data_IF_283183374366
#
_entry.id   IF_283183374366
#
_cell.length_a   1.000
_cell.length_b   1.000
_cell.length_c   1.000
_cell.angle_alpha   90.00
_cell.angle_beta   90.00
_cell.angle_gamma   90.00
#
_symmetry.space_group_name_H-M   'P 1'
#
loop_
_entity.id
_entity.type
_entity.pdbx_description
1 polymer ?
#
# COMPACT_ATOMS: atom_id res chain seq x y z
N UNK A 1 13.98 -3.12 -28.86
CA UNK A 1 13.60 -1.69 -27.57
C UNK A 1 12.88 -2.40 -26.90
N UNK A 2 12.88 -2.48 -25.35
CA UNK A 2 11.77 -3.35 -24.24
C UNK A 2 11.25 -2.60 -24.37
N UNK A 3 9.53 -2.13 -24.83
CA UNK A 3 8.57 -1.16 -23.73
C UNK A 3 9.22 -1.28 -22.54
N UNK A 4 9.42 -0.27 -21.81
CA UNK A 4 8.81 0.08 -20.35
C UNK A 4 7.28 -0.07 -20.24
N UNK A 5 6.39 -1.34 -19.92
CA UNK A 5 5.64 -0.84 -19.17
C UNK A 5 5.75 -0.39 -17.88
N UNK A 6 5.04 1.21 -17.43
CA UNK A 6 4.83 1.67 -16.23
C UNK A 6 4.32 0.67 -15.21
N UNK A 7 4.19 -0.27 -14.63
CA UNK A 7 3.10 -0.78 -13.61
C UNK A 7 3.32 0.29 -12.73
N UNK A 8 1.99 0.60 -11.94
CA UNK A 8 1.50 1.02 -10.92
C UNK A 8 1.05 -0.27 -10.05
N UNK A 9 1.60 0.40 -8.38
CA UNK A 9 0.45 -0.49 -7.42
C UNK A 9 0.11 0.23 -6.70
N UNK A 10 -1.46 -0.25 -6.58
CA UNK A 10 -2.48 0.58 -5.81
C UNK A 10 -2.80 -0.71 -4.67
N UNK A 11 -2.70 0.09 -3.36
CA UNK A 11 -3.58 -1.31 -2.11
C UNK A 11 -4.14 -0.61 -1.55
N UNK A 12 -5.51 -1.04 -0.85
CA UNK A 12 -6.27 -0.46 -0.17
C UNK A 12 -6.74 -0.90 0.40
N UNK A 13 -7.15 -0.83 2.26
CA UNK A 13 -7.62 -1.20 3.28
C UNK A 13 -8.65 0.27 4.19
N UNK A 14 -9.46 -0.46 4.90
CA UNK A 14 -10.15 0.19 5.72
C UNK A 14 -9.81 0.65 6.90
N UNK A 15 -8.65 0.14 7.71
CA UNK A 15 -8.13 0.49 9.50
C UNK A 15 -6.77 0.96 8.74
N UNK A 16 -6.02 1.21 7.84
CA UNK A 16 -5.02 1.31 7.62
C UNK A 16 -3.61 0.61 8.45
N UNK A 17 -3.06 1.06 9.33
CA UNK A 17 -1.94 0.31 10.24
C UNK A 17 -2.80 0.39 11.84
N UNK A 18 -3.69 0.30 11.97
CA UNK A 18 -4.55 0.48 13.40
C UNK A 18 -3.72 -0.53 14.09
N UNK A 19 -3.71 -2.05 13.98
CA UNK A 19 -2.71 -2.73 14.96
C UNK A 19 -1.68 -2.19 15.38
N UNK A 20 -0.66 -1.94 14.53
CA UNK A 20 0.65 -1.33 14.92
C UNK A 20 0.65 -0.29 15.58
N UNK A 21 -0.66 0.65 15.26
CA UNK A 21 -0.80 2.18 15.62
C UNK A 21 -1.06 2.17 17.04
N UNK A 22 -1.99 1.27 17.49
CA UNK A 22 -2.24 0.92 18.89
C UNK A 22 -0.97 0.00 19.69
N UNK A 23 -0.22 -0.69 18.84
CA UNK A 23 0.78 -1.25 19.84
C UNK A 23 1.81 -0.06 20.27
N UNK A 24 1.65 0.98 19.10
CA UNK A 24 3.11 2.29 19.03
C UNK A 24 2.70 3.14 20.05
N UNK A 25 1.10 2.92 20.04
CA UNK A 25 0.49 4.61 21.06
C UNK A 25 0.51 3.06 22.45
N UNK A 26 0.14 2.12 23.08
CA UNK A 26 0.82 1.25 23.92
C UNK A 26 2.57 1.61 24.59
N UNK A 27 3.40 2.04 23.57
CA UNK A 27 4.54 1.79 24.14
C UNK A 27 5.24 3.41 24.19
N UNK A 28 3.98 4.35 23.98
CA UNK A 28 4.42 5.89 24.71
C UNK A 28 3.40 6.67 25.52
N UNK A 29 2.22 5.53 25.94
CA UNK A 29 1.82 6.54 26.96
C UNK A 29 1.61 6.50 28.20
N UNK A 30 3.32 5.84 29.08
CA UNK A 30 3.57 5.34 30.10
C UNK A 30 4.94 6.37 29.92
N UNK A 31 4.86 7.36 30.89
CA UNK A 31 6.23 8.07 30.99
C UNK A 31 7.26 7.15 31.87
N UNK A 32 6.55 6.08 32.72
CA UNK A 32 7.74 5.60 33.25
C UNK A 32 8.33 4.19 32.37
N UNK A 33 7.73 4.13 31.24
CA UNK A 33 7.50 2.77 30.34
C UNK A 33 7.63 3.32 28.78
N UNK A 34 8.75 4.07 28.39
CA UNK A 34 8.51 4.70 27.01
C UNK A 34 9.59 4.14 26.52
N UNK A 35 8.78 3.35 25.60
CA UNK A 35 9.37 2.13 25.17
C UNK A 35 9.68 1.88 23.66
N UNK A 36 9.84 3.25 22.58
CA UNK A 36 9.29 3.12 21.36
C UNK A 36 10.04 2.39 20.49
N UNK A 37 9.84 1.28 19.83
CA UNK A 37 10.93 0.47 19.30
C UNK A 37 10.53 1.15 17.41
N UNK A 38 11.56 1.66 17.19
CA UNK A 38 11.78 2.31 15.86
C UNK A 38 11.46 1.19 14.61
N UNK A 39 11.10 0.35 14.49
CA UNK A 39 10.34 -0.47 13.65
C UNK A 39 9.15 -0.60 13.77
N UNK A 40 8.44 -0.65 15.48
CA UNK A 40 6.98 -0.73 15.48
C UNK A 40 6.72 0.66 15.15
N UNK A 41 7.29 2.12 15.13
CA UNK A 41 6.99 3.29 14.60
C UNK A 41 6.91 3.27 13.46
N UNK A 42 7.79 2.69 11.92
CA UNK A 42 7.82 2.72 10.65
C UNK A 42 6.20 2.10 10.40
N UNK A 43 6.04 0.83 11.00
CA UNK A 43 4.73 -0.12 10.67
C UNK A 43 3.44 0.41 11.40
N UNK A 44 3.66 1.83 11.97
CA UNK A 44 2.67 2.55 11.70
C UNK A 44 2.06 3.21 10.37
N UNK A 45 3.29 3.15 9.29
CA UNK A 45 2.88 3.81 8.27
C UNK A 45 2.66 2.90 6.98
N UNK A 46 1.31 2.98 6.63
CA UNK A 46 0.12 2.23 5.89
C UNK A 46 1.23 1.72 4.50
N UNK A 47 1.60 2.40 3.76
CA UNK A 47 2.24 2.19 2.74
C UNK A 47 3.72 1.36 2.98
N UNK A 48 3.82 1.12 4.21
CA UNK A 48 4.90 -0.11 4.19
C UNK A 48 4.76 -1.49 4.08
N UNK A 49 3.11 -2.12 3.84
CA UNK A 49 3.05 -2.97 3.16
C UNK A 49 3.00 -3.29 1.62
N UNK A 50 3.14 -1.93 1.03
CA UNK A 50 3.62 -2.18 -0.48
C UNK A 50 5.04 -1.91 -0.93
N UNK A 51 5.69 -1.32 0.13
CA UNK A 51 7.23 -1.50 0.41
C UNK A 51 7.75 -3.31 0.37
N UNK A 52 7.42 -3.72 1.10
CA UNK A 52 7.24 -5.07 1.26
C UNK A 52 6.68 -6.00 0.39
N UNK A 53 5.99 -5.78 -0.56
CA UNK A 53 5.76 -6.26 -1.30
C UNK A 53 6.31 -6.36 -2.61
N UNK A 54 7.24 -4.74 -2.90
CA UNK A 54 7.64 -4.04 -4.11
C UNK A 54 9.00 -4.90 -3.66
N UNK A 55 10.04 -5.14 -2.30
CA UNK A 55 10.73 -5.41 -2.19
C UNK A 55 10.70 -7.19 -2.73
N UNK A 56 9.53 -7.43 -2.28
CA UNK A 56 9.57 -9.43 -1.90
C UNK A 56 9.24 -10.06 -3.30
N UNK A 57 8.77 -8.86 -4.24
CA UNK A 57 8.63 -8.92 -5.65
C UNK A 57 9.58 -8.57 -6.85
N UNK A 58 10.44 -7.91 -6.19
CA UNK A 58 11.83 -6.77 -7.25
C UNK A 58 10.79 -5.80 -7.72
N UNK A 59 9.69 -5.19 -7.37
CA UNK A 59 8.58 -4.26 -8.18
C UNK A 59 9.46 -3.29 -8.37
N UNK A 60 10.12 -2.44 -9.11
CA UNK A 60 10.46 -1.14 -9.17
C UNK A 60 9.35 -0.86 -10.34
N UNK A 61 8.23 0.30 -9.11
CA UNK A 61 7.00 0.97 -9.29
C UNK A 61 6.25 1.97 -9.15
N UNK A 62 5.85 2.76 -9.62
CA UNK A 62 4.95 4.22 -8.98
C UNK A 62 3.77 3.44 -8.17
N UNK A 63 3.72 3.87 -6.92
CA UNK A 63 3.12 3.26 -5.81
C UNK A 63 2.25 4.17 -4.82
N UNK A 64 0.80 3.92 -4.84
CA UNK A 64 -0.13 4.20 -3.87
C UNK A 64 -0.64 3.30 -2.83
N UNK A 65 -1.03 4.12 -1.34
CA UNK A 65 -1.96 3.60 -0.48
C UNK A 65 -3.28 4.03 -0.47
N UNK A 66 -4.11 3.61 -0.33
CA UNK A 66 -5.79 4.27 -0.26
C UNK A 66 -5.93 3.62 0.84
N UNK A 67 -6.87 4.84 1.84
CA UNK A 67 -7.62 4.55 2.99
C UNK A 67 -9.20 4.52 3.00
N UNK A 68 -9.88 3.71 2.80
CA UNK A 68 -10.90 3.67 1.83
C UNK A 68 -12.17 2.42 2.91
N UNK A 69 -13.10 2.92 3.64
CA UNK A 69 -14.22 2.39 4.15
C UNK A 69 -14.63 1.09 3.24
N UNK A 70 -14.87 1.34 1.87
CA UNK A 70 -15.13 0.08 1.54
C UNK A 70 -14.42 -0.07 0.08
N UNK A 71 -13.95 -0.95 -0.17
CA UNK A 71 -12.95 -1.30 -1.47
C UNK A 71 -14.17 -1.37 -2.27
N UNK A 72 -13.63 -0.48 -3.39
CA UNK A 72 -14.24 -0.14 -4.83
C UNK A 72 -13.01 -0.36 -5.66
N UNK A 73 -13.15 -1.57 -6.29
CA UNK A 73 -12.07 -2.04 -7.51
C UNK A 73 -12.29 -0.65 -8.98
N UNK A 74 -13.45 -0.17 -8.95
CA UNK A 74 -13.69 0.69 -9.88
C UNK A 74 -13.13 1.82 -9.46
N UNK A 75 -13.13 2.53 -8.07
CA UNK A 75 -12.85 3.49 -7.22
C UNK A 75 -10.91 3.25 -7.84
N UNK A 76 -10.61 2.27 -7.57
CA UNK A 76 -9.39 2.14 -7.87
C UNK A 76 -8.53 2.14 -8.85
N UNK A 77 -9.38 1.62 -9.90
CA UNK A 77 -9.07 1.33 -11.47
C UNK A 77 -9.27 3.24 -11.85
N UNK A 78 -10.12 3.84 -11.75
CA UNK A 78 -10.19 5.05 -12.15
C UNK A 78 -9.57 6.45 -11.03
N UNK A 79 -8.74 5.64 -10.18
CA UNK A 79 -7.32 6.03 -9.96
C UNK A 79 -6.38 5.84 -10.45
N UNK A 80 -6.40 4.52 -11.13
CA UNK A 80 -4.90 4.38 -11.99
C UNK A 80 -5.17 4.93 -13.47
N UNK A 81 -6.96 5.30 -14.21
CA UNK A 81 -6.89 6.21 -15.11
C UNK A 81 -5.95 7.70 -15.32
N UNK A 82 -6.42 8.21 -13.62
CA UNK A 82 -5.55 9.47 -13.88
C UNK A 82 -4.12 9.68 -13.75
N UNK A 83 -3.52 8.22 -13.51
CA UNK A 83 -2.62 8.43 -13.93
C UNK A 83 -2.01 7.95 -15.37
N UNK A 84 -2.87 7.12 -16.34
CA UNK A 84 -3.06 7.07 -17.51
C UNK A 84 -2.71 8.32 -18.39
N UNK A 85 -3.74 9.31 -17.95
CA UNK A 85 -4.01 10.22 -18.76
C UNK A 85 -2.72 11.26 -18.66
N UNK A 86 -1.98 11.04 -16.90
CA UNK A 86 -0.75 12.26 -16.84
C UNK A 86 0.40 11.93 -17.93
N UNK A 87 -0.13 10.95 -18.81
CA UNK A 87 1.12 11.22 -20.23
C UNK A 87 2.35 10.10 -19.69
N UNK A 88 2.58 10.00 -18.66
CA UNK A 88 3.42 9.12 -17.82
C UNK A 88 3.72 7.65 -18.30
N UNK A 89 2.27 6.51 -18.30
CA UNK A 89 1.88 5.44 -18.91
C UNK A 89 1.71 4.77 -19.90
N UNK A 90 2.28 4.65 -20.98
CA UNK A 90 2.00 4.15 -22.58
C UNK A 90 1.95 2.87 -22.38
N UNK A 91 1.07 2.03 -22.30
CA UNK A 91 0.55 0.75 -22.12
C UNK A 91 1.06 -0.07 -20.41
N UNK A 92 0.26 0.43 -19.44
CA UNK A 92 0.53 0.35 -18.04
C UNK A 92 -0.35 -1.00 -18.34
N UNK A 93 0.65 -1.70 -16.90
CA UNK A 93 -0.08 -2.62 -16.20
C UNK A 93 -0.21 -2.11 -14.76
N UNK A 94 -1.64 -2.17 -13.50
CA UNK A 94 -1.52 -2.24 -12.56
C UNK A 94 -1.63 -3.49 -11.30
N UNK A 95 -1.31 -2.92 -10.24
CA UNK A 95 -1.89 -4.58 -9.31
C UNK A 95 -2.66 -3.93 -8.11
N UNK A 96 -3.76 -4.61 -8.20
CA UNK A 96 -4.68 -4.14 -7.17
C UNK A 96 -4.51 -5.40 -6.08
N UNK A 97 -4.09 -4.66 -4.67
CA UNK A 97 -4.47 -5.12 -3.69
C UNK A 97 -5.13 -4.67 -2.14
N UNK A 98 -5.77 -5.60 -1.87
CA UNK A 98 -6.48 -5.37 -0.41
C UNK A 98 -5.88 -5.71 0.72
N UNK A 99 -5.47 -5.30 1.65
CA UNK A 99 -4.92 -5.51 2.94
C UNK A 99 -6.44 -5.81 4.05
N UNK A 100 -6.47 -7.11 4.84
CA UNK A 100 -7.12 -6.89 5.88
C UNK A 100 -6.79 -6.83 7.02
N UNK A 101 -6.84 -6.49 7.99
CA UNK A 101 -6.03 -6.94 10.02
C UNK A 101 -6.33 -7.69 9.87
N UNK A 102 -5.08 -7.92 10.04
CA UNK A 102 -5.19 -9.71 10.79
C UNK A 102 -4.73 -10.86 10.00
N UNK A 103 -4.99 -10.84 8.62
CA UNK A 103 -5.02 -11.15 7.33
C UNK A 103 -3.69 -11.13 6.32
N UNK A 104 -3.75 -12.59 5.73
CA UNK A 104 -2.29 -12.26 4.92
C UNK A 104 -2.84 -11.44 3.45
N UNK A 105 -1.64 -10.69 3.28
CA UNK A 105 -1.88 -9.83 2.47
C UNK A 105 -2.72 -10.49 0.68
N UNK A 106 -4.02 -9.88 0.19
CA UNK A 106 -4.51 -10.63 -0.96
C UNK A 106 -4.32 -9.55 -2.02
N UNK A 107 -3.56 -9.81 -3.09
CA UNK A 107 -3.12 -8.78 -3.93
C UNK A 107 -3.74 -9.83 -5.72
N UNK A 108 -3.70 -8.68 -6.73
CA UNK A 108 -4.01 -9.66 -8.09
C UNK A 108 -3.41 -8.44 -9.34
N UNK A 109 -2.33 -8.84 -9.90
CA UNK A 109 -2.33 -8.14 -10.88
C UNK A 109 -3.08 -7.80 -11.70
N UNK A 110 -3.55 -7.09 -12.51
CA UNK A 110 -4.64 -6.73 -13.40
C UNK A 110 -3.33 -5.87 -14.67
N UNK A 111 -3.85 -6.16 -16.04
CA UNK A 111 -3.58 -5.42 -16.94
C UNK A 111 -4.41 -4.57 -17.85
N UNK A 112 -4.11 -3.18 -18.18
CA UNK A 112 -4.69 -2.38 -19.37
C UNK A 112 -5.03 -3.49 -20.39
#
# INVERSE_FOLDING_TARGET
MRQVTVLLCFFANQSSSLDTDIRHQNSIQDPGQFYPGPAIFVYTLPNIAIGEVSIRHQLQTESMFLIQEVYDRESLKRQGGIFDHSSKIKNGAYCLGRIYAGEAISWKMETV
#
